data_IF_083874621445
#
_entry.id   IF_083874621445
#
_cell.length_a   1.000
_cell.length_b   1.000
_cell.length_c   1.000
_cell.angle_alpha   90.00
_cell.angle_beta   90.00
_cell.angle_gamma   90.00
#
_symmetry.space_group_name_H-M   'P 1'
#
loop_
_entity.id
_entity.type
_entity.pdbx_description
1 polymer ?
#
# COMPACT_ATOMS: atom_id res chain seq x y z
N UNK A 1 -1.60 8.07 -13.78
CA UNK A 1 -1.21 6.25 -13.43
C UNK A 1 -1.97 5.87 -12.42
N UNK A 2 -2.89 4.76 -12.85
CA UNK A 2 -3.80 3.54 -11.94
C UNK A 2 -2.81 2.76 -11.15
N UNK A 3 -2.87 3.13 -10.35
CA UNK A 3 -1.86 1.88 -9.86
C UNK A 3 -3.32 1.34 -8.43
N UNK A 4 -3.78 0.63 -8.40
CA UNK A 4 -4.99 0.26 -7.00
C UNK A 4 -3.65 -0.39 -5.68
N UNK A 5 -4.55 0.12 -4.72
CA UNK A 5 -5.74 1.17 -4.35
C UNK A 5 -5.80 2.03 -5.44
N UNK A 6 -4.75 3.42 -5.53
CA UNK A 6 -4.83 5.23 -5.74
C UNK A 6 -4.86 5.52 -6.75
N UNK A 7 -4.93 6.14 -7.81
CA UNK A 7 -4.57 7.05 -8.88
C UNK A 7 -3.83 8.03 -8.59
N UNK A 8 -3.10 8.06 -8.98
CA UNK A 8 -1.31 8.81 -8.98
C UNK A 8 -1.57 10.09 -10.10
N UNK A 9 -1.74 11.56 -9.80
CA UNK A 9 -1.67 12.40 -10.90
C UNK A 9 -0.56 13.24 -10.70
N UNK A 10 -0.17 13.72 -12.18
CA UNK A 10 1.05 13.94 -12.24
C UNK A 10 1.12 15.35 -12.75
N UNK A 11 1.77 16.40 -12.59
CA UNK A 11 2.02 17.06 -14.04
C UNK A 11 3.77 17.60 -14.99
N UNK A 12 3.03 17.21 -15.78
CA UNK A 12 4.77 17.45 -16.53
C UNK A 12 5.57 18.58 -17.13
N UNK A 13 6.52 18.77 -16.67
CA UNK A 13 7.15 20.38 -16.63
C UNK A 13 8.39 20.03 -17.96
N UNK A 14 8.47 19.09 -18.46
CA UNK A 14 9.57 18.91 -19.37
C UNK A 14 9.42 17.46 -19.80
N UNK A 15 10.10 17.22 -21.40
CA UNK A 15 10.42 16.35 -21.51
C UNK A 15 11.86 15.74 -21.34
N UNK A 16 11.76 14.39 -21.30
CA UNK A 16 12.99 13.48 -20.76
C UNK A 16 13.36 12.99 -22.26
N UNK A 17 14.64 13.03 -22.77
CA UNK A 17 14.88 12.45 -24.28
C UNK A 17 15.71 11.15 -23.86
N UNK A 18 16.21 10.37 -22.48
CA UNK A 18 16.57 9.37 -22.04
C UNK A 18 16.23 8.84 -20.62
N UNK A 19 16.74 7.65 -20.42
CA UNK A 19 16.33 7.13 -19.09
C UNK A 19 17.00 7.74 -18.18
N UNK A 20 16.89 8.45 -16.66
CA UNK A 20 17.95 9.17 -15.98
C UNK A 20 17.65 8.40 -14.43
N UNK A 21 18.51 8.87 -14.00
CA UNK A 21 18.39 8.32 -12.20
C UNK A 21 17.25 9.19 -11.44
N UNK A 22 17.15 8.68 -10.65
CA UNK A 22 15.47 8.69 -9.92
C UNK A 22 15.59 10.47 -9.12
N UNK A 23 16.86 10.47 -8.54
CA UNK A 23 17.02 12.16 -8.19
C UNK A 23 16.50 12.80 -9.06
N UNK A 24 17.09 13.22 -10.48
CA UNK A 24 16.43 14.19 -11.59
C UNK A 24 14.81 14.03 -11.76
N UNK A 25 13.98 13.84 -11.09
CA UNK A 25 12.98 13.04 -11.70
C UNK A 25 11.83 14.29 -11.40
N UNK A 26 11.74 14.86 -10.01
CA UNK A 26 11.66 15.99 -9.66
C UNK A 26 11.34 17.78 -10.40
N UNK A 27 12.66 17.69 -11.47
CA UNK A 27 13.05 18.93 -12.51
C UNK A 27 11.81 18.23 -13.74
N UNK A 28 11.25 16.85 -14.32
CA UNK A 28 10.42 17.01 -15.17
C UNK A 28 9.13 16.59 -15.20
N UNK A 29 8.91 16.29 -13.55
CA UNK A 29 7.56 16.33 -12.85
C UNK A 29 6.91 16.76 -11.91
N UNK A 30 6.07 17.13 -11.67
CA UNK A 30 5.52 17.41 -10.26
C UNK A 30 4.65 16.54 -9.55
N UNK A 31 4.05 15.97 -8.75
CA UNK A 31 3.38 15.54 -8.31
C UNK A 31 1.85 16.05 -8.15
N UNK A 32 1.10 15.59 -8.37
CA UNK A 32 -0.01 16.92 -7.73
C UNK A 32 -1.80 15.61 -7.57
N UNK A 33 -1.01 14.40 -7.16
CA UNK A 33 -2.52 13.68 -6.47
C UNK A 33 -2.96 14.34 -5.19
N UNK A 34 -4.38 14.15 -5.53
CA UNK A 34 -5.39 14.74 -3.96
C UNK A 34 -4.82 14.13 -3.21
N UNK A 35 -5.32 15.14 -2.01
CA UNK A 35 -4.66 14.44 -0.60
C UNK A 35 -5.67 13.54 -0.39
N UNK A 36 -6.77 13.66 -0.54
CA UNK A 36 -8.20 12.51 -0.10
C UNK A 36 -7.06 10.93 -1.21
N UNK A 37 -6.78 10.95 -2.09
CA UNK A 37 -6.14 9.51 -2.77
C UNK A 37 -4.60 9.29 -1.42
N UNK A 38 -3.74 10.36 -1.06
CA UNK A 38 -2.86 9.88 -0.22
C UNK A 38 -3.95 9.27 1.14
N UNK A 39 -4.11 9.85 1.91
CA UNK A 39 -5.03 9.41 2.93
C UNK A 39 -5.54 7.63 2.74
N UNK A 40 -6.39 7.69 1.58
CA UNK A 40 -6.59 6.09 1.33
C UNK A 40 -5.65 4.91 1.05
N UNK A 41 -4.16 5.76 0.53
CA UNK A 41 -2.75 4.94 0.62
C UNK A 41 -2.74 4.64 2.63
N UNK A 42 -2.51 5.71 2.95
CA UNK A 42 -1.98 5.77 4.76
C UNK A 42 -3.08 4.95 5.13
N UNK A 43 -4.43 4.71 4.95
CA UNK A 43 -5.31 3.61 5.91
C UNK A 43 -5.18 2.39 5.64
N UNK A 44 -4.71 1.99 3.97
CA UNK A 44 -4.20 0.56 4.07
C UNK A 44 -3.61 0.31 4.36
N UNK A 45 -2.36 1.38 4.15
CA UNK A 45 -0.75 0.97 4.97
C UNK A 45 -1.23 0.29 6.63
N UNK A 46 -1.84 1.54 6.90
CA UNK A 46 -2.35 0.95 8.43
C UNK A 46 -2.95 -0.39 8.30
N UNK A 47 -4.40 -0.38 7.72
CA UNK A 47 -4.94 -1.71 7.58
C UNK A 47 -3.67 -3.01 7.17
N UNK A 48 -3.36 -2.95 6.78
CA UNK A 48 -2.03 -3.82 6.42
C UNK A 48 -1.70 -4.49 7.58
N UNK A 49 -1.74 -4.07 8.89
CA UNK A 49 -1.54 -4.59 10.13
C UNK A 49 -2.29 -5.57 10.46
N UNK A 50 -3.18 -6.19 9.99
CA UNK A 50 -4.00 -7.31 10.18
C UNK A 50 -3.74 -8.68 9.93
N UNK A 51 -2.86 -8.96 8.98
CA UNK A 51 -2.28 -10.02 8.77
C UNK A 51 -1.34 -10.55 9.51
N UNK A 52 -1.82 -12.10 9.82
CA UNK A 52 -0.94 -12.53 11.12
C UNK A 52 0.59 -12.42 10.36
N UNK A 53 1.20 -12.38 11.45
CA UNK A 53 3.00 -12.57 10.98
C UNK A 53 3.21 -13.55 10.01
N UNK A 54 4.32 -12.92 8.52
CA UNK A 54 4.78 -13.79 7.80
C UNK A 54 4.72 -15.29 8.45
N UNK A 55 4.02 -16.55 7.70
CA UNK A 55 4.67 -17.35 8.49
C UNK A 55 4.13 -18.21 9.17
N UNK A 56 3.00 -17.53 9.77
CA UNK A 56 2.04 -17.88 10.52
C UNK A 56 0.66 -18.70 9.92
N UNK A 57 0.56 -18.82 8.87
CA UNK A 57 -0.13 -19.66 7.69
C UNK A 57 -1.68 -19.76 8.21
N UNK A 58 -2.08 -20.48 7.66
CA UNK A 58 -3.48 -21.48 8.27
C UNK A 58 -3.51 -21.31 9.73
N UNK A 59 -4.31 -20.85 10.76
CA UNK A 59 -4.35 -21.35 11.89
C UNK A 59 -3.69 -22.32 12.43
N UNK A 60 -2.83 -22.64 13.43
CA UNK A 60 -2.08 -23.73 13.78
C UNK A 60 -3.72 -24.90 14.91
N UNK A 61 -3.27 -26.00 15.27
CA UNK A 61 -4.22 -26.82 16.09
C UNK A 61 -4.35 -26.80 17.15
N UNK A 62 -3.86 -25.76 17.82
CA UNK A 62 -3.79 -24.81 19.08
C UNK A 62 -4.65 -24.01 19.01
N UNK A 63 -4.35 -22.77 18.14
CA UNK A 63 -4.89 -21.78 18.24
C UNK A 63 -6.40 -22.19 17.60
N UNK A 64 -7.02 -22.93 16.71
CA UNK A 64 -7.77 -23.73 16.66
C UNK A 64 -8.47 -24.11 18.03
N UNK A 65 -8.09 -24.53 18.63
CA UNK A 65 -9.10 -24.85 19.89
C UNK A 65 -9.01 -24.15 20.62
N UNK A 66 -8.02 -23.03 20.84
CA UNK A 66 -8.15 -21.95 21.79
C UNK A 66 -9.30 -21.20 20.90
N UNK A 67 -9.64 -20.83 19.87
CA UNK A 67 -10.67 -20.42 19.50
C UNK A 67 -12.02 -20.73 19.58
N UNK A 68 -11.97 -22.47 19.40
CA UNK A 68 -13.34 -23.19 19.36
C UNK A 68 -13.69 -23.35 21.17
N UNK A 69 -12.62 -23.64 22.13
CA UNK A 69 -12.85 -22.83 23.38
C UNK A 69 -13.44 -21.21 23.91
N UNK A 70 -12.92 -20.65 22.96
CA UNK A 70 -13.23 -19.35 22.99
C UNK A 70 -14.82 -18.64 22.74
N UNK A 71 -14.98 -19.57 21.53
CA UNK A 71 -16.62 -19.19 21.04
C UNK A 71 -17.81 -20.03 21.68
N UNK A 72 -17.08 -21.08 22.50
CA UNK A 72 -17.99 -22.06 23.41
C UNK A 72 -19.18 -22.81 22.55
N UNK A 73 -18.98 -23.69 21.60
CA UNK A 73 -19.56 -24.44 20.76
C UNK A 73 -19.09 -26.05 21.26
#
# INVERSE_FOLDING_TARGET
LRRPPITRSYKVIALAENRMAAKMVPEFMVETTPASELEILEEMKNRSIDNRERGTGRPTKKERRDLDDFFDV
#
